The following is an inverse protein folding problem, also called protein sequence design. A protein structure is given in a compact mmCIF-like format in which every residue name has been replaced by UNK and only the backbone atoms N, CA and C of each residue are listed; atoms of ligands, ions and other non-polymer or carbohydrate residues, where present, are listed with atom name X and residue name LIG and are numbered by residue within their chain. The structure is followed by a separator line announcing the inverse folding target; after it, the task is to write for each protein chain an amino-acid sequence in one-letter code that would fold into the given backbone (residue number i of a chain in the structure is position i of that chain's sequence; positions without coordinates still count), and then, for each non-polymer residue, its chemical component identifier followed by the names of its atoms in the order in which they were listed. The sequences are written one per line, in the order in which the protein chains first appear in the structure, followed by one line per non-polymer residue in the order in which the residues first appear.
data_IF_229389278667
#
_entry.id   IF_229389278667
#
_cell.length_a   1.000
_cell.length_b   1.000
_cell.length_c   1.000
_cell.angle_alpha   90.00
_cell.angle_beta   90.00
_cell.angle_gamma   90.00
#
_symmetry.space_group_name_H-M   'P 1'
#
loop_
_entity.id
_entity.type
_entity.pdbx_description
1 polymer ?
#
# COMPACT_ATOMS: atom_id res chain seq x y z
N UNK A 1 0.02 1.15 25.17
CA UNK A 1 -0.08 1.92 24.21
C UNK A 1 -1.33 3.36 24.45
N UNK A 2 -1.42 4.34 24.83
CA UNK A 2 -2.20 5.36 23.96
C UNK A 2 -2.21 6.02 23.18
N UNK A 3 -2.99 6.89 22.77
CA UNK A 3 -2.96 7.84 21.64
C UNK A 3 -2.09 8.56 21.95
N UNK A 4 -1.66 9.51 22.40
CA UNK A 4 -0.46 10.25 22.44
C UNK A 4 0.89 9.49 22.10
N UNK A 5 1.34 8.40 22.74
CA UNK A 5 2.33 7.30 22.24
C UNK A 5 2.13 6.90 21.18
N UNK A 6 0.98 6.60 20.24
CA UNK A 6 0.75 6.12 18.82
C UNK A 6 1.38 7.35 18.15
N UNK A 7 0.95 8.85 18.33
CA UNK A 7 1.39 9.80 17.45
C UNK A 7 2.86 10.00 17.80
N UNK A 8 3.06 10.43 18.59
CA UNK A 8 4.72 10.26 19.06
C UNK A 8 5.40 9.20 18.23
N UNK A 9 5.31 8.10 18.08
CA UNK A 9 6.06 7.20 17.64
C UNK A 9 5.67 7.16 15.96
N UNK A 10 4.09 8.21 15.45
CA UNK A 10 4.22 8.23 14.17
C UNK A 10 4.87 9.56 13.49
N UNK A 11 5.42 10.43 14.43
CA UNK A 11 5.79 11.43 14.48
C UNK A 11 7.97 11.10 14.21
N UNK A 12 8.23 10.23 15.24
CA UNK A 12 9.80 9.50 15.13
C UNK A 12 9.64 8.44 13.97
N UNK A 13 8.72 8.06 13.52
CA UNK A 13 8.66 7.64 11.99
C UNK A 13 8.85 8.19 10.86
N UNK A 14 8.72 9.75 11.29
CA UNK A 14 8.15 10.77 10.13
C UNK A 14 7.01 10.89 9.00
N UNK A 15 5.89 10.13 9.32
CA UNK A 15 4.99 9.79 8.80
C UNK A 15 3.88 10.97 9.03
N UNK A 16 3.87 11.97 8.43
CA UNK A 16 2.51 13.00 8.24
C UNK A 16 1.29 12.44 8.34
N UNK A 17 0.20 12.49 9.43
CA UNK A 17 -0.77 12.17 9.49
C UNK A 17 -1.91 13.43 9.97
N UNK A 18 -3.37 13.07 10.01
CA UNK A 18 -4.01 14.26 10.63
C UNK A 18 -4.62 13.08 11.61
N UNK A 19 -5.36 14.14 13.10
CA UNK A 19 -6.16 13.97 14.05
C UNK A 19 -6.87 12.55 13.91
N UNK A 20 -8.01 12.14 13.26
CA UNK A 20 -8.30 11.67 12.16
C UNK A 20 -8.10 10.26 11.93
N UNK A 21 -7.03 10.38 11.09
CA UNK A 21 -6.02 9.35 11.03
C UNK A 21 -5.76 8.18 12.24
N UNK A 22 -4.41 8.94 13.00
CA UNK A 22 -4.24 8.50 14.23
C UNK A 22 -5.50 7.77 15.03
N UNK A 23 -6.74 9.02 15.32
CA UNK A 23 -7.74 8.04 15.90
C UNK A 23 -8.00 6.76 15.25
N UNK A 24 -8.43 6.49 14.07
CA UNK A 24 -9.11 5.47 13.48
C UNK A 24 -8.36 4.31 14.03
N UNK A 25 -6.55 4.36 13.68
CA UNK A 25 -5.70 3.52 14.08
C UNK A 25 -5.23 3.21 15.27
N UNK A 26 -5.74 3.68 16.21
CA UNK A 26 -5.70 3.90 17.72
C UNK A 26 -6.93 2.29 18.57
N UNK A 27 -7.89 3.44 17.70
CA UNK A 27 -9.15 2.69 18.22
C UNK A 27 -9.38 1.25 17.40
N UNK A 28 -9.22 0.67 15.95
CA UNK A 28 -8.99 -0.22 15.15
C UNK A 28 -8.11 -1.12 16.10
N UNK A 29 -7.09 -1.02 16.72
CA UNK A 29 -5.74 -1.47 17.58
C UNK A 29 -5.98 -1.98 18.88
N UNK A 30 -7.13 -1.00 19.25
CA UNK A 30 -7.74 -1.14 20.87
C UNK A 30 -8.71 -2.27 20.49
N UNK A 31 -9.60 -2.22 19.44
CA UNK A 31 -10.40 -2.85 19.45
C UNK A 31 -10.51 -4.72 18.58
N UNK A 32 -8.86 -4.39 18.06
CA UNK A 32 -8.55 -5.68 17.23
C UNK A 32 -9.08 -5.82 16.23
N UNK A 33 -9.85 -4.95 15.54
CA UNK A 33 -10.49 -4.77 14.61
C UNK A 33 -9.67 -4.75 13.15
N UNK A 34 -9.73 -5.34 11.97
CA UNK A 34 -8.89 -4.91 10.94
C UNK A 34 -9.46 -3.55 10.51
N UNK A 35 -8.28 -2.74 9.92
CA UNK A 35 -8.43 -1.82 9.36
C UNK A 35 -8.51 -1.73 7.68
N UNK A 36 -9.30 -1.42 7.36
CA UNK A 36 -9.25 -1.44 5.75
C UNK A 36 -9.55 0.01 5.10
N UNK A 37 -8.34 0.28 4.44
CA UNK A 37 -7.67 1.29 3.77
C UNK A 37 -8.18 1.63 2.43
N UNK A 38 -9.44 2.43 2.03
CA UNK A 38 -9.34 2.74 0.84
C UNK A 38 -8.66 4.15 -0.23
N UNK A 39 -8.54 3.77 -1.40
CA UNK A 39 -8.15 5.27 -1.79
C UNK A 39 -7.40 5.13 -2.74
N UNK A 40 -7.03 6.11 -4.00
CA UNK A 40 -6.50 6.23 -5.03
C UNK A 40 -5.00 5.78 -5.32
N UNK A 41 -4.65 4.81 -6.42
CA UNK A 41 -3.02 4.28 -6.31
C UNK A 41 -2.34 5.11 -5.92
N UNK A 42 -1.24 5.22 -4.92
CA UNK A 42 0.22 5.73 -4.30
C UNK A 42 0.14 6.81 -3.82
N UNK A 43 -1.78 6.47 -3.02
CA UNK A 43 -1.51 8.18 -1.84
C UNK A 43 -1.03 7.46 -0.68
N UNK A 44 -0.29 6.49 -0.44
CA UNK A 44 0.62 5.99 0.51
C UNK A 44 -0.17 5.25 1.57
N UNK A 45 -1.34 4.22 1.38
CA UNK A 45 -2.07 3.05 2.06
C UNK A 45 -1.16 1.82 2.31
N UNK A 46 0.09 1.71 1.68
CA UNK A 46 0.76 0.51 2.26
C UNK A 46 1.62 1.24 3.26
N UNK A 47 1.89 2.32 3.79
CA UNK A 47 3.23 2.99 4.41
C UNK A 47 2.51 2.87 5.59
N UNK A 48 1.14 3.12 5.87
CA UNK A 48 0.98 2.95 7.21
C UNK A 48 0.72 1.93 7.80
N UNK A 49 0.88 0.63 7.10
CA UNK A 49 0.99 -0.75 7.59
C UNK A 49 2.51 -0.47 8.33
N UNK A 50 3.36 -0.14 7.18
CA UNK A 50 4.91 -0.05 7.82
C UNK A 50 5.14 1.02 8.88
N UNK A 51 4.54 2.26 8.91
CA UNK A 51 4.55 2.63 10.29
C UNK A 51 4.10 2.44 11.49
N UNK A 52 2.84 1.30 11.19
CA UNK A 52 2.03 0.91 12.31
C UNK A 52 3.16 -0.61 12.91
N UNK A 53 3.92 -1.07 11.86
CA UNK A 53 4.80 -2.08 12.25
C UNK A 53 5.78 -1.76 13.42
N UNK A 54 6.36 -0.44 12.78
CA UNK A 54 7.43 0.55 13.39
C UNK A 54 7.11 0.94 14.77
N UNK A 55 5.93 1.53 14.92
CA UNK A 55 5.46 2.14 16.32
C UNK A 55 4.91 1.19 16.80
N UNK A 56 4.57 -0.16 16.62
CA UNK A 56 4.54 -1.65 17.57
C UNK A 56 5.20 -2.20 17.98
N UNK A 57 6.77 -1.98 17.53
CA UNK A 57 7.82 -2.55 17.40
C UNK A 57 7.29 -4.56 16.89
N UNK A 58 6.75 -4.06 15.86
CA UNK A 58 6.34 -5.91 15.25
C UNK A 58 6.83 -5.87 13.76
N UNK A 59 7.17 -7.09 13.66
CA UNK A 59 7.41 -7.51 12.30
C UNK A 59 6.31 -7.28 11.55
N UNK A 60 6.73 -6.63 10.01
CA UNK A 60 5.56 -6.51 8.73
C UNK A 60 5.81 -8.20 8.61
N UNK A 61 4.31 -8.32 8.17
CA UNK A 61 3.88 -9.85 7.21
C UNK A 61 2.98 -8.98 6.09
N UNK A 62 3.75 -9.64 4.41
CA UNK A 62 2.64 -8.81 3.74
C UNK A 62 2.21 -9.79 2.90
N UNK A 63 0.72 -9.78 2.19
CA UNK A 63 0.69 -10.52 1.43
C UNK A 63 -0.33 -9.48 0.12
N UNK A 64 0.37 -9.93 -0.86
CA UNK A 64 0.04 -8.99 -2.19
C UNK A 64 -0.86 -9.70 -2.93
N UNK A 65 -2.45 -9.09 -3.07
CA UNK A 65 -3.15 -9.62 -3.68
C UNK A 65 -2.88 -9.79 -4.99
N UNK A 66 -3.63 -10.22 -6.07
CA UNK A 66 -3.58 -10.11 -7.37
C UNK A 66 -4.48 -11.77 -8.43
N UNK A 67 -4.67 -11.23 -9.41
CA UNK A 67 -6.30 -11.96 -9.78
C UNK A 67 -5.40 -13.78 -10.16
N UNK A 68 -6.56 -14.16 -9.04
CA UNK A 68 -6.22 -15.95 -9.26
C UNK A 68 -5.26 -16.33 -7.80
N UNK A 69 -5.13 -15.06 -6.78
CA UNK A 69 -4.87 -15.70 -5.75
C UNK A 69 -5.81 -16.42 -4.97
N UNK A 70 -5.35 -18.07 -4.39
CA UNK A 70 -6.38 -18.56 -4.19
C UNK A 70 -5.57 -19.10 -2.12
N UNK A 71 -6.12 -19.75 -1.61
CA UNK A 71 -6.42 -20.30 -0.29
C UNK A 71 -5.00 -20.74 -0.54
N UNK A 72 -4.46 -21.62 -1.09
CA UNK A 72 -3.33 -22.06 -1.21
C UNK A 72 -1.90 -21.54 -1.37
N UNK A 73 -1.75 -20.63 -2.19
CA UNK A 73 -1.03 -19.29 -2.57
C UNK A 73 -0.70 -18.48 -1.19
N UNK A 74 -1.89 -18.36 -0.90
CA UNK A 74 -1.99 -17.47 0.45
C UNK A 74 -1.50 -17.86 2.03
N UNK A 75 -1.96 -19.06 2.47
CA UNK A 75 -1.63 -20.17 3.08
C UNK A 75 -0.66 -20.86 3.42
N UNK A 76 -0.87 -21.30 3.03
CA UNK A 76 0.41 -22.82 2.41
C UNK A 76 0.32 -23.37 1.53
N UNK A 77 2.17 -24.02 1.65
CA UNK A 77 2.33 -25.12 0.00
C UNK A 77 2.78 -26.20 0.90
N UNK A 78 2.80 -27.40 -0.11
CA UNK A 78 3.45 -28.32 0.61
C UNK A 78 5.24 -28.23 -0.23
N UNK A 79 5.98 -28.06 0.50
CA UNK A 79 7.47 -28.71 0.40
C UNK A 79 7.68 -29.90 -0.82
N UNK A 80 7.09 -30.51 -1.73
CA UNK A 80 7.11 -31.72 -2.57
C UNK A 80 7.87 -31.96 -3.24
N UNK A 81 9.56 -31.19 -3.49
CA UNK A 81 10.69 -31.82 -3.38
C UNK A 81 11.23 -32.62 -2.33
N UNK A 82 11.18 -31.99 -1.17
CA UNK A 82 11.72 -32.49 0.45
C UNK A 82 10.74 -33.64 0.39
N UNK A 83 9.58 -33.89 0.31
CA UNK A 83 8.69 -34.71 0.68
C UNK A 83 9.30 -36.22 -0.71
N UNK A 84 9.59 -36.07 -1.79
CA UNK A 84 9.79 -36.50 -2.93
C UNK A 84 10.95 -37.24 -2.57
N UNK A 85 11.96 -36.51 -2.16
CA UNK A 85 13.58 -36.86 -1.54
C UNK A 85 13.36 -37.69 -0.27
N UNK A 86 12.38 -37.33 0.72
CA UNK A 86 12.21 -38.27 1.61
C UNK A 86 11.56 -39.66 1.62
N UNK A 87 10.73 -39.57 0.18
CA UNK A 87 10.40 -41.48 -0.26
C UNK A 87 11.37 -41.64 -0.47
N UNK A 88 12.24 -41.10 -1.60
CA UNK A 88 13.55 -41.95 -2.07
C UNK A 88 14.70 -42.46 -1.07
N UNK A 89 14.71 -41.81 0.03
CA UNK A 89 15.46 -41.87 1.13
C UNK A 89 14.88 -43.19 2.03
N UNK A 90 13.83 -42.95 1.96
CA UNK A 90 13.00 -43.91 3.48
C UNK A 90 12.60 -45.56 2.30
N UNK A 91 13.30 -45.61 0.74
CA UNK A 91 11.78 -46.71 -0.04
C UNK A 91 12.47 -47.83 0.91
N UNK A 92 12.93 -48.00 1.91
CA UNK A 92 13.30 -49.65 2.11
C UNK A 92 13.01 -49.71 3.94
N UNK A 93 12.71 -48.85 4.41
CA UNK A 93 12.79 -48.74 5.54
C UNK A 93 11.66 -48.48 7.05
N UNK A 94 10.45 -47.96 6.30
CA UNK A 94 9.66 -47.44 6.91
C UNK A 94 8.02 -48.54 6.88
N UNK A 95 7.01 -48.30 7.44
CA UNK A 95 5.68 -48.97 7.21
C UNK A 95 5.05 -48.05 6.15
N UNK A 96 4.35 -48.29 5.19
CA UNK A 96 3.80 -47.17 4.36
C UNK A 96 3.12 -46.19 4.99
N UNK A 97 2.21 -46.38 5.76
CA UNK A 97 1.51 -45.78 6.69
C UNK A 97 1.96 -44.89 7.27
N UNK A 98 3.39 -45.05 8.05
CA UNK A 98 4.23 -44.29 8.75
C UNK A 98 5.17 -43.00 8.06
N UNK A 99 5.15 -43.46 6.95
CA UNK A 99 5.85 -43.02 5.92
C UNK A 99 4.98 -41.96 5.39
N UNK A 100 3.43 -42.21 4.74
CA UNK A 100 2.54 -41.11 4.93
C UNK A 100 2.05 -39.97 5.71
N UNK A 101 1.81 -40.58 6.97
CA UNK A 101 1.70 -39.61 7.97
C UNK A 101 2.75 -38.43 7.84
N UNK A 102 4.14 -39.21 7.95
CA UNK A 102 5.91 -38.33 8.09
C UNK A 102 5.35 -37.10 6.67
N UNK A 103 4.96 -37.76 5.84
CA UNK A 103 5.06 -36.87 4.69
C UNK A 103 4.11 -35.16 4.48
N UNK A 104 3.02 -35.09 5.58
CA UNK A 104 2.11 -34.71 5.37
C UNK A 104 2.33 -33.36 7.07
N UNK A 105 3.63 -33.91 7.87
CA UNK A 105 4.05 -33.39 8.66
C UNK A 105 4.49 -31.49 8.72
N UNK A 106 4.14 -30.91 10.04
CA UNK A 106 5.30 -29.53 9.62
C UNK A 106 6.19 -29.30 9.27
N UNK A 107 7.25 -30.03 8.80
CA UNK A 107 8.53 -30.17 8.64
C UNK A 107 8.13 -29.81 6.75
N UNK A 108 7.44 -30.49 6.05
CA UNK A 108 7.35 -30.63 4.92
C UNK A 108 6.21 -28.87 4.45
N UNK A 109 5.69 -28.55 5.27
CA UNK A 109 4.90 -26.87 5.34
C UNK A 109 5.49 -25.91 5.16
N UNK A 110 5.41 -25.27 3.89
CA UNK A 110 5.76 -23.82 3.17
C UNK A 110 4.83 -22.76 4.10
N UNK A 111 5.33 -22.17 5.16
CA UNK A 111 4.42 -20.91 5.62
C UNK A 111 3.86 -19.97 4.05
N UNK A 112 3.19 -19.55 4.24
CA UNK A 112 2.86 -18.56 3.54
C UNK A 112 2.52 -17.18 4.30
N UNK A 113 1.94 -16.37 3.90
CA UNK A 113 2.01 -14.87 4.66
C UNK A 113 0.93 -14.90 5.57
N UNK A 114 -0.36 -15.49 5.50
CA UNK A 114 -1.08 -15.84 5.85
C UNK A 114 -0.95 -16.77 7.44
N UNK A 115 -0.55 -17.79 7.21
CA UNK A 115 -0.26 -19.06 8.24
C UNK A 115 0.93 -18.66 8.85
N UNK A 116 2.30 -17.67 8.45
CA UNK A 116 3.04 -16.87 8.78
C UNK A 116 2.77 -16.37 10.21
N UNK A 117 1.90 -15.52 9.77
CA UNK A 117 0.80 -14.45 10.81
C UNK A 117 0.19 -15.03 12.27
N UNK A 118 -0.38 -16.23 11.48
CA UNK A 118 -1.36 -16.96 12.72
C UNK A 118 -0.16 -17.73 14.09
N UNK A 119 0.86 -18.27 13.22
CA UNK A 119 2.00 -19.06 14.02
C UNK A 119 2.70 -18.27 14.55
N UNK A 120 2.72 -16.86 14.59
CA UNK A 120 4.01 -16.06 15.02
C UNK A 120 3.82 -16.28 16.46
N UNK A 121 4.82 -16.49 17.46
CA UNK A 121 4.78 -16.59 18.78
C UNK A 121 4.64 -15.00 18.99
N UNK A 122 5.05 -13.75 18.42
CA UNK A 122 4.55 -12.66 18.77
C UNK A 122 3.63 -11.86 17.76
N UNK A 123 2.80 -10.85 18.26
CA UNK A 123 2.03 -9.70 17.26
C UNK A 123 2.80 -9.71 16.04
N UNK A 124 2.15 -9.76 15.08
CA UNK A 124 2.47 -8.84 13.38
C UNK A 124 1.51 -7.76 13.60
N UNK A 125 1.98 -7.00 12.04
CA UNK A 125 1.54 -6.24 11.91
C UNK A 125 1.20 -6.97 10.38
N UNK A 126 -0.03 -7.54 9.58
CA UNK A 126 -0.54 -8.20 8.53
C UNK A 126 -1.08 -7.42 8.01
N UNK A 127 -0.24 -6.92 6.25
CA UNK A 127 -0.83 -6.68 5.38
C UNK A 127 -1.34 -7.27 4.61
N UNK A 128 -2.35 -7.05 4.31
CA UNK A 128 -3.39 -7.38 3.09
C UNK A 128 -3.47 -6.35 2.00
N UNK A 129 -2.50 -6.57 0.85
CA UNK A 129 -2.11 -5.36 0.02
C UNK A 129 -3.38 -5.45 -1.22
N UNK A 130 -3.92 -4.28 -1.88
CA UNK A 130 -5.06 -4.17 -3.11
C UNK A 130 -5.74 -5.31 -2.94
N UNK A 131 -6.08 -5.98 -2.19
CA UNK A 131 -7.54 -7.08 -1.69
C UNK A 131 -8.51 -7.10 -2.80
N UNK A 132 -9.13 -5.45 -3.48
CA UNK A 132 -9.87 -5.71 -4.74
C UNK A 132 -9.33 -6.17 -5.70
N UNK A 133 -8.11 -6.89 -6.06
CA UNK A 133 -7.84 -7.38 -6.68
C UNK A 133 -7.90 -9.02 -6.61
N UNK A 134 -8.18 -9.66 -5.82
CA UNK A 134 -8.75 -10.83 -5.44
C UNK A 134 -9.94 -11.34 -5.93
N UNK A 135 -10.55 -12.11 -5.72
CA UNK A 135 -11.72 -12.71 -6.22
C UNK A 135 -12.72 -12.67 -4.91
N UNK A 136 -14.06 -12.98 -5.23
CA UNK A 136 -14.92 -13.50 -3.75
C UNK A 136 -14.97 -14.57 -2.88
N UNK A 137 -14.10 -15.50 -3.28
CA UNK A 137 -14.05 -16.77 -2.79
C UNK A 137 -13.14 -16.55 -1.84
N UNK A 138 -12.23 -15.75 -2.32
CA UNK A 138 -10.84 -15.42 -1.55
C UNK A 138 -11.17 -14.43 -0.37
N UNK A 139 -12.22 -13.55 -0.65
CA UNK A 139 -12.36 -12.70 0.47
C UNK A 139 -13.63 -13.30 1.56
N UNK A 140 -14.12 -14.58 0.98
CA UNK A 140 -14.78 -15.20 2.20
C UNK A 140 -14.04 -16.25 2.76
N UNK A 141 -12.79 -16.77 2.39
CA UNK A 141 -11.80 -17.42 2.77
C UNK A 141 -11.45 -16.44 3.99
N UNK A 142 -10.87 -15.10 3.80
CA UNK A 142 -10.38 -14.35 4.35
C UNK A 142 -11.28 -13.59 5.86
N UNK A 143 -12.98 -13.60 5.10
CA UNK A 143 -13.89 -13.46 6.54
C UNK A 143 -13.51 -14.18 7.52
N UNK A 144 -13.74 -15.81 7.22
CA UNK A 144 -13.62 -16.69 8.13
C UNK A 144 -11.95 -16.97 9.23
N UNK A 145 -10.89 -16.57 8.69
CA UNK A 145 -9.91 -16.62 8.89
C UNK A 145 -9.59 -15.12 9.90
N UNK A 146 -10.08 -13.83 9.40
CA UNK A 146 -9.99 -12.87 10.29
C UNK A 146 -11.03 -13.04 11.44
N UNK A 147 -11.94 -13.57 11.12
CA UNK A 147 -13.42 -13.71 12.25
C UNK A 147 -12.75 -14.53 13.56
N UNK A 148 -12.28 -15.58 13.34
CA UNK A 148 -11.90 -16.60 14.43
C UNK A 148 -10.14 -16.89 14.66
N UNK A 149 -9.57 -16.10 14.12
CA UNK A 149 -8.03 -16.65 13.67
C UNK A 149 -7.83 -17.55 13.88
N UNK A 150 -7.89 -17.94 13.12
CA UNK A 150 -7.75 -19.78 12.86
C UNK A 150 -8.05 -19.77 11.79
N UNK A 151 -7.18 -21.61 11.01
CA UNK A 151 -7.51 -21.86 10.10
C UNK A 151 -6.78 -22.94 9.85
N UNK A 152 -8.05 -24.23 8.99
CA UNK A 152 -7.75 -25.54 9.13
C UNK A 152 -7.15 -25.99 7.82
N UNK A 153 -6.09 -27.11 7.90
CA UNK A 153 -5.26 -27.48 7.36
C UNK A 153 -5.64 -29.13 6.90
N UNK A 154 -6.34 -29.82 6.07
CA UNK A 154 -6.97 -30.87 6.12
C UNK A 154 -5.71 -32.05 6.75
N UNK A 155 -4.79 -32.30 6.46
CA UNK A 155 -3.87 -33.58 7.37
C UNK A 155 -3.11 -32.56 8.52
N UNK A 156 -3.22 -31.50 8.73
CA UNK A 156 -2.80 -31.22 10.13
C UNK A 156 -3.51 -30.37 10.85
N UNK A 157 -4.75 -30.12 10.95
CA UNK A 157 -5.83 -30.04 11.95
C UNK A 157 -5.93 -28.25 11.79
N UNK A 158 -6.79 -28.04 13.11
CA UNK A 158 -7.06 -26.44 12.77
C UNK A 158 -6.01 -25.72 13.65
N UNK A 159 -5.53 -25.17 13.23
CA UNK A 159 -4.28 -23.56 13.87
C UNK A 159 -4.86 -22.72 14.32
N UNK A 160 -4.84 -22.37 15.41
CA UNK A 160 -4.93 -21.08 16.01
C UNK A 160 -4.15 -20.13 16.03
N UNK A 161 -4.12 -18.89 16.40
CA UNK A 161 -3.54 -17.40 16.12
C UNK A 161 -2.93 -17.95 17.73
N UNK A 162 -1.38 -17.95 17.67
CA UNK A 162 -1.01 -17.65 19.04
C UNK A 162 -0.59 -16.48 19.48
N UNK A 163 -0.60 -15.38 18.59
CA UNK A 163 -1.35 -13.87 18.87
C UNK A 163 -1.47 -13.23 17.59
N UNK A 164 -2.70 -12.60 18.45
CA UNK A 164 -3.21 -11.73 17.51
C UNK A 164 -2.70 -10.74 16.69
N UNK A 165 -2.78 -11.04 15.13
CA UNK A 165 -2.29 -9.94 14.80
C UNK A 165 -2.81 -8.72 13.95
N UNK A 166 -2.13 -7.40 14.46
CA UNK A 166 -2.69 -6.26 13.39
C UNK A 166 -3.06 -6.35 12.42
N UNK A 167 -4.12 -5.86 11.59
CA UNK A 167 -4.64 -6.27 10.38
C UNK A 167 -4.46 -5.08 9.82
N UNK A 168 -4.09 -4.82 8.22
CA UNK A 168 -4.33 -4.03 7.26
C UNK A 168 -4.49 -4.53 5.83
N UNK A 169 -5.92 -3.61 5.42
CA UNK A 169 -6.49 -4.30 4.92
C UNK A 169 -5.81 -3.30 3.32
N UNK A 170 -6.00 -3.36 2.41
CA UNK A 170 -5.84 -1.74 1.48
C UNK A 170 -6.39 -2.38 0.01
N UNK A 171 -6.94 -1.02 -0.35
CA UNK A 171 -7.87 -1.15 -1.89
C UNK A 171 -7.87 -0.10 -2.53
N UNK A 172 -7.67 -0.37 -3.90
CA UNK A 172 -7.58 1.05 -4.84
C UNK A 172 -8.90 0.92 -5.35
N UNK A 173 -10.37 0.73 -4.97
CA UNK A 173 -11.20 0.24 -5.69
C UNK A 173 -11.27 -0.23 -7.02
N UNK A 174 -10.73 -0.88 -7.33
CA UNK A 174 -10.54 -1.38 -9.12
C UNK A 174 -11.97 -2.28 -8.98
N UNK A 175 -12.77 -2.80 -8.04
CA UNK A 175 -13.69 -3.36 -7.77
C UNK A 175 -14.17 -2.97 -6.48
N UNK A 176 -15.75 -3.60 -5.92
CA UNK A 176 -16.35 -3.17 -4.98
C UNK A 176 -16.07 -4.30 -4.05
N UNK A 177 -15.46 -4.33 -2.54
CA UNK A 177 -15.48 -5.20 -1.73
C UNK A 177 -16.50 -5.64 -1.25
N UNK A 178 -16.99 -7.07 -1.28
CA UNK A 178 -18.46 -7.92 0.06
C UNK A 178 -18.43 -6.70 1.09
N UNK A 179 -20.12 -6.41 1.34
CA UNK A 179 -20.40 -5.96 2.34
C UNK A 179 -20.23 -6.87 3.83
N UNK A 180 -20.11 -7.84 3.61
CA UNK A 180 -19.56 -8.79 4.57
C UNK A 180 -18.25 -8.43 5.11
N UNK A 181 -17.47 -8.13 4.16
CA UNK A 181 -15.96 -7.73 4.85
C UNK A 181 -15.45 -6.14 5.20
N UNK A 182 -16.60 -5.38 4.82
CA UNK A 182 -16.49 -3.89 5.05
C UNK A 182 -17.18 -3.68 6.81
N UNK A 183 -18.05 -4.51 7.14
CA UNK A 183 -18.68 -4.55 8.53
C UNK A 183 -17.99 -4.73 9.39
N UNK A 184 -16.73 -5.61 9.28
CA UNK A 184 -15.84 -6.38 9.91
C UNK A 184 -14.56 -5.65 10.13
N UNK A 185 -14.27 -4.53 9.19
CA UNK A 185 -13.37 -3.83 9.11
C UNK A 185 -13.78 -2.11 9.92
N UNK A 186 -12.47 -2.08 10.83
CA UNK A 186 -12.51 -0.28 10.64
C UNK A 186 -12.25 0.54 9.24
N UNK A 187 -12.81 1.22 9.26
CA UNK A 187 -12.71 1.98 7.63
C UNK A 187 -12.06 3.26 7.63
N UNK A 188 -11.24 3.55 6.75
CA UNK A 188 -10.47 4.87 6.14
C UNK A 188 -10.29 4.95 5.20
N UNK A 189 -11.05 6.09 4.82
CA UNK A 189 -10.79 6.93 3.18
C UNK A 189 -9.31 7.98 3.10
N UNK A 190 -8.21 7.59 2.21
CA UNK A 190 -7.18 8.44 2.17
C UNK A 190 -6.90 8.96 0.56
N UNK A 191 -7.14 10.15 0.73
CA UNK A 191 -7.88 11.32 0.19
C UNK A 191 -6.46 11.95 -0.88
N UNK A 192 -6.00 12.29 -2.28
CA UNK A 192 -4.86 12.90 -2.47
C UNK A 192 -4.49 14.14 -1.26
N UNK A 193 -3.49 14.16 -1.01
CA UNK A 193 -2.93 15.03 -0.01
C UNK A 193 -3.48 16.27 -0.71
N UNK A 194 -3.99 17.72 0.18
CA UNK A 194 -3.82 18.61 0.12
C UNK A 194 -2.37 19.71 -0.33
N UNK A 195 -2.61 20.72 -0.86
CA UNK A 195 -0.85 21.39 -0.80
C UNK A 195 -0.22 21.48 0.11
N UNK A 196 -0.91 21.54 1.41
CA UNK A 196 -0.10 21.84 2.77
C UNK A 196 0.45 20.44 3.41
N UNK A 197 -0.29 19.41 3.16
CA UNK A 197 0.33 18.24 3.60
C UNK A 197 1.15 18.02 2.41
N UNK A 198 0.79 17.99 1.53
CA UNK A 198 2.00 17.43 -0.19
C UNK A 198 3.17 18.17 0.36
N UNK A 199 3.19 19.38 0.57
CA UNK A 199 4.79 20.15 0.97
C UNK A 199 5.07 19.56 2.52
N UNK A 200 4.73 19.10 3.30
CA UNK A 200 4.69 18.59 4.92
C UNK A 200 5.64 17.20 4.50
N UNK A 201 4.85 15.95 3.36
CA UNK A 201 5.44 14.86 2.84
C UNK A 201 6.77 15.26 2.22
N UNK A 202 6.60 15.99 1.28
CA UNK A 202 7.83 16.44 0.58
C UNK A 202 9.16 16.42 1.45
N UNK A 203 9.20 17.92 2.32
CA UNK A 203 9.95 18.15 3.07
C UNK A 203 10.66 16.71 4.25
N UNK A 204 9.71 16.20 4.41
CA UNK A 204 10.19 14.46 5.62
C UNK A 204 11.13 13.71 4.45
N UNK A 205 10.37 13.59 3.12
CA UNK A 205 11.02 12.56 2.57
C UNK A 205 12.31 12.94 1.43
N UNK A 206 12.01 14.59 1.34
CA UNK A 206 13.00 15.09 0.87
C UNK A 206 13.80 15.83 1.38
N UNK A 207 14.51 15.95 2.43
CA UNK A 207 14.82 17.36 3.19
C UNK A 207 16.15 18.10 2.62
N UNK A 208 16.86 17.28 1.43
CA UNK A 208 17.98 18.06 0.84
C UNK A 208 17.72 18.65 -0.38
N UNK A 209 16.17 18.28 -0.36
CA UNK A 209 15.55 19.17 -1.96
C UNK A 209 15.20 20.84 -1.56
N UNK A 210 15.21 21.77 -2.23
CA UNK A 210 15.08 23.15 -2.41
C UNK A 210 13.51 23.32 -1.90
N UNK A 211 13.28 23.89 -0.67
CA UNK A 211 11.52 24.16 -0.66
C UNK A 211 11.11 24.85 -1.56
N UNK A 212 11.49 25.74 -2.37
CA UNK A 212 11.31 26.53 -3.48
C UNK A 212 10.87 25.41 -4.79
N UNK A 213 11.47 24.59 -4.79
CA UNK A 213 11.33 23.44 -6.43
C UNK A 213 10.06 23.10 -6.16
N UNK A 214 10.10 21.94 -4.26
CA UNK A 214 8.92 21.40 -3.98
C UNK A 214 7.74 22.53 -4.03
N UNK A 215 7.67 23.45 -3.36
CA UNK A 215 6.69 23.96 -3.81
C UNK A 215 5.90 24.34 -5.38
N UNK A 216 7.10 24.52 -6.25
CA UNK A 216 6.45 25.11 -7.44
C UNK A 216 6.10 23.86 -7.75
N UNK A 217 6.26 22.04 -7.54
CA UNK A 217 6.23 20.83 -8.39
C UNK A 217 4.65 20.52 -7.68
N UNK A 218 4.67 20.81 -6.26
CA UNK A 218 3.49 20.84 -5.56
C UNK A 218 2.30 21.61 -5.96
N UNK A 219 2.83 22.76 -6.73
CA UNK A 219 1.68 23.50 -7.45
C UNK A 219 1.06 23.43 -8.23
N UNK A 220 1.77 22.49 -9.39
CA UNK A 220 1.70 22.07 -10.57
C UNK A 220 1.11 20.40 -10.43
N UNK A 221 1.61 19.73 -9.74
CA UNK A 221 0.77 18.68 -8.96
C UNK A 221 -0.88 18.71 -8.57
N UNK A 222 -0.68 19.91 -8.06
CA UNK A 222 -2.47 20.20 -7.31
C UNK A 222 -3.00 20.65 -8.98
N UNK A 223 -2.95 21.74 -9.84
CA UNK A 223 -3.18 22.28 -10.71
C UNK A 223 -3.75 20.89 -11.38
N UNK A 224 -3.05 19.85 -11.63
CA UNK A 224 -3.08 18.42 -12.44
C UNK A 224 -4.24 17.77 -12.38
N UNK A 225 -4.06 17.62 -10.68
CA UNK A 225 -5.56 17.32 -10.23
C UNK A 225 -6.58 17.48 -10.17
N UNK A 226 -6.93 18.55 -10.19
CA UNK A 226 -7.92 19.53 -10.40
C UNK A 226 -8.48 19.62 -12.04
N UNK A 227 -7.83 19.37 -12.95
CA UNK A 227 -7.98 19.52 -14.09
C UNK A 227 -8.42 18.15 -14.59
N UNK A 228 -10.24 18.31 -14.95
CA UNK A 228 -11.35 17.38 -14.71
C UNK A 228 -10.77 16.63 -17.00
N UNK A 229 -9.86 16.72 -17.49
CA UNK A 229 -9.60 16.27 -18.48
C UNK A 229 -8.08 15.51 -18.71
N UNK A 230 -7.17 15.55 -17.30
CA UNK A 230 -6.27 14.82 -17.11
C UNK A 230 -7.12 13.28 -16.58
N UNK A 231 -6.82 11.99 -16.78
CA UNK A 231 -7.31 10.91 -17.08
C UNK A 231 -7.15 10.30 -15.75
N UNK A 232 -5.76 9.91 -15.63
CA UNK A 232 -5.05 10.03 -14.41
C UNK A 232 -4.24 10.51 -13.55
N UNK A 233 -5.09 11.19 -12.48
CA UNK A 233 -4.53 11.97 -11.43
C UNK A 233 -2.88 11.66 -11.02
N UNK A 234 -1.99 12.42 -10.89
CA UNK A 234 -0.97 11.82 -10.07
C UNK A 234 -1.53 12.23 -8.43
N UNK A 235 -0.40 10.77 -8.22
CA UNK A 235 -0.39 10.21 -6.76
C UNK A 235 0.69 10.98 -6.11
N UNK A 236 1.04 11.06 -4.84
CA UNK A 236 2.44 11.66 -3.88
C UNK A 236 3.63 10.74 -4.35
N UNK A 237 3.59 9.62 -4.38
CA UNK A 237 4.54 8.99 -5.04
C UNK A 237 5.41 9.29 -5.94
N UNK A 238 4.34 10.04 -7.03
CA UNK A 238 4.56 10.14 -8.38
C UNK A 238 5.15 11.58 -8.20
N UNK A 239 4.71 12.46 -7.29
CA UNK A 239 5.01 13.98 -6.95
C UNK A 239 6.30 13.40 -6.09
N UNK A 240 6.75 12.74 -5.14
CA UNK A 240 8.13 12.58 -4.80
C UNK A 240 8.95 12.11 -5.96
N UNK A 241 9.03 10.84 -6.63
CA UNK A 241 9.60 10.76 -7.79
C UNK A 241 9.61 12.22 -8.94
N UNK A 242 8.89 12.78 -9.24
CA UNK A 242 9.33 14.33 -10.20
C UNK A 242 10.34 14.83 -9.47
N UNK A 243 10.28 15.03 -7.94
CA UNK A 243 10.73 16.52 -7.22
C UNK A 243 12.57 15.48 -7.06
N UNK A 244 12.29 13.78 -6.42
CA UNK A 244 13.69 13.88 -7.10
C UNK A 244 14.80 13.66 -8.46
N UNK A 245 13.79 13.52 -9.60
CA UNK A 245 14.26 13.67 -10.91
C UNK A 245 14.97 15.13 -11.36
N UNK A 246 13.54 15.88 -10.53
CA UNK A 246 14.51 17.26 -10.98
C UNK A 246 15.66 17.78 -10.29
N UNK A 247 15.59 17.62 -9.31
CA UNK A 247 17.07 17.74 -8.15
C UNK A 247 18.28 17.33 -9.01
N UNK A 248 17.82 15.43 -9.33
CA UNK A 248 19.38 14.72 -10.06
C UNK A 248 19.52 15.42 -11.18
N UNK A 249 18.84 15.91 -11.88
CA UNK A 249 19.15 16.76 -13.68
C UNK A 249 19.79 18.22 -12.57
N UNK A 250 19.73 18.87 -11.31
CA UNK A 250 20.20 19.49 -11.71
C UNK A 250 19.16 20.85 -11.26
N UNK A 251 18.24 20.74 -11.60
CA UNK A 251 16.64 21.90 -12.04
C UNK A 251 16.67 22.04 -10.60
N UNK A 252 16.74 23.66 -10.62
CA UNK A 252 16.23 24.24 -9.37
C UNK A 252 15.07 24.84 -9.26
N UNK A 253 14.73 25.16 -10.95
CA UNK A 253 13.18 25.91 -11.23
C UNK A 253 12.23 24.43 -12.30
N UNK A 254 11.38 24.70 -11.74
CA UNK A 254 10.59 24.56 -12.87
C UNK A 254 10.18 25.85 -13.68
N UNK A 255 10.49 25.44 -14.50
CA UNK A 255 10.37 26.18 -15.89
C UNK A 255 9.24 25.57 -16.96
N UNK A 256 8.45 26.21 -17.24
CA UNK A 256 7.73 24.80 -18.92
C UNK A 256 8.86 24.60 -20.00
N UNK A 257 10.03 24.32 -19.93
CA UNK A 257 10.83 23.66 -21.11
C UNK A 257 11.30 22.31 -19.40
N UNK A 258 11.79 22.60 -18.62
CA UNK A 258 11.97 21.57 -17.62
C UNK A 258 10.65 20.42 -17.37
N UNK A 259 9.22 21.11 -17.44
CA UNK A 259 8.07 20.54 -17.53
C UNK A 259 7.76 19.34 -18.43
N UNK A 260 8.00 20.00 -19.51
CA UNK A 260 7.94 18.82 -20.54
C UNK A 260 8.82 18.09 -20.98
N UNK A 261 9.73 18.01 -20.33
CA UNK A 261 11.27 17.53 -20.27
C UNK A 261 10.92 16.11 -19.33
N UNK A 262 10.29 16.38 -18.25
CA UNK A 262 10.59 15.43 -16.84
C UNK A 262 8.69 14.88 -16.91
N UNK A 263 7.92 15.63 -17.62
CA UNK A 263 5.83 15.55 -17.21
C UNK A 263 6.14 13.96 -17.07
N UNK A 264 6.91 13.21 -17.46
CA UNK A 264 6.64 11.78 -17.79
C UNK A 264 6.50 11.09 -16.43
N UNK A 265 7.27 11.52 -15.69
CA UNK A 265 7.33 11.39 -14.18
C UNK A 265 5.78 11.24 -13.64
N UNK A 266 5.21 12.49 -13.86
CA UNK A 266 3.56 12.57 -13.36
C UNK A 266 2.76 12.22 -14.23
N UNK A 267 2.52 12.12 -16.05
CA UNK A 267 1.74 11.98 -16.60
C UNK A 267 2.23 10.33 -17.28
N UNK A 268 0.99 9.67 -17.17
CA UNK A 268 1.66 8.00 -17.65
C UNK A 268 0.15 7.65 -19.33
N UNK A 269 -0.12 8.28 -19.46
CA UNK A 269 -0.59 8.58 -20.93
C UNK A 269 -0.93 9.35 -21.83
N UNK A 270 -0.89 9.06 -22.89
CA UNK A 270 -0.69 10.09 -24.36
C UNK A 270 -1.46 11.39 -24.04
N UNK A 271 -2.73 10.81 -23.68
CA UNK A 271 -3.81 11.87 -23.78
C UNK A 271 -3.56 12.77 -22.88
N UNK A 272 -3.21 12.50 -21.22
CA UNK A 272 -2.50 13.17 -20.29
C UNK A 272 -1.38 14.13 -21.18
N UNK A 273 -0.62 14.08 -21.77
CA UNK A 273 0.69 14.58 -22.66
C UNK A 273 -0.44 15.58 -23.18
N UNK A 274 -1.02 15.59 -24.14
CA UNK A 274 -1.34 16.32 -25.05
C UNK A 274 -2.22 17.47 -24.16
N UNK A 275 -3.33 17.28 -23.20
CA UNK A 275 -3.61 18.40 -22.41
C UNK A 275 -3.00 19.27 -22.09
N UNK A 276 -1.67 18.83 -20.88
CA UNK A 276 -0.76 19.53 -20.90
C UNK A 276 -0.13 20.58 -21.90
N UNK A 277 -0.09 19.91 -23.28
CA UNK A 277 0.51 20.46 -23.77
C UNK A 277 -0.52 22.23 -24.38
N UNK A 278 -1.81 21.55 -24.88
CA UNK A 278 -2.81 22.54 -24.72
C UNK A 278 -3.03 23.76 -24.08
N UNK A 279 -2.62 23.41 -22.55
CA UNK A 279 -3.29 24.54 -21.49
C UNK A 279 -2.06 25.07 -21.36
N UNK A 280 -0.63 24.34 -21.92
CA UNK A 280 0.68 25.73 -21.66
C UNK A 280 0.21 26.88 -23.10
N UNK A 281 -0.02 26.11 -24.17
CA UNK A 281 0.00 26.88 -25.40
C UNK A 281 -1.29 28.02 -25.30
N UNK A 282 -2.10 27.50 -24.33
CA UNK A 282 -3.22 28.48 -23.81
C UNK A 282 -2.38 29.82 -22.87
N UNK A 283 -2.36 29.25 -22.06
CA UNK A 283 -1.08 30.38 -21.60
C UNK A 283 -0.77 31.11 -22.31
N UNK A 284 0.26 30.64 -22.77
CA UNK A 284 1.24 31.78 -23.54
C UNK A 284 0.34 32.97 -24.57
N UNK A 285 -0.61 32.33 -24.86
CA UNK A 285 -1.70 33.04 -26.08
C UNK A 285 -2.29 34.08 -25.29
N UNK A 286 -3.00 33.90 -23.80
CA UNK A 286 -3.20 35.52 -23.34
C UNK A 286 -2.13 36.17 -22.97
N UNK A 287 -1.06 35.49 -22.28
CA UNK A 287 0.31 36.79 -21.87
C UNK A 287 0.86 37.75 -23.34
N UNK A 288 0.20 37.45 -24.20
CA UNK A 288 0.83 38.04 -25.47
C UNK A 288 -0.48 39.52 -26.34
N UNK A 289 -1.53 39.52 -25.27
CA UNK A 289 -2.43 40.36 -25.51
C UNK A 289 -2.60 41.93 -24.70
N UNK A 290 -1.91 41.70 -23.46
CA UNK A 290 -1.33 43.25 -22.67
C UNK A 290 -0.73 44.09 -23.08
N UNK A 291 0.13 43.83 -24.21
CA UNK A 291 1.40 44.84 -24.30
C UNK A 291 0.58 45.25 -25.67
N UNK A 292 0.22 46.39 -25.95
CA UNK A 292 0.10 47.67 -26.94
C UNK A 292 -1.50 48.41 -26.55
N UNK A 293 -1.57 49.51 -26.24
CA UNK A 293 -1.90 50.59 -26.89
C UNK A 293 -1.55 51.77 -25.77
N UNK A 294 -0.63 52.74 -26.45
CA UNK A 294 -0.63 53.96 -26.09
C UNK A 294 0.32 54.58 -26.85
N UNK A 295 -0.52 55.37 -27.77
CA UNK A 295 -0.01 56.47 -28.47
C UNK A 295 -1.27 57.10 -29.38
N UNK A 296 -1.25 58.14 -28.97
CA UNK A 296 -2.33 59.17 -30.33
C UNK A 296 -2.94 60.50 -29.12
#
# INVERSE_FOLDING_TARGET
MNIEELKQKMDEAHYIYDDTLATVLFVALQLGRPLLIEGAAGVGKTEIAKVMAAALDRDLVRLQCYEGLDESKALYEWNYQKQLLSIQVNMGSRDSDELTRSLFSDEYLLERPLLKSIRSEKPVVLLIDEIDKADEEFEAFLLELLSEMQVSIPEVGTIRAKSVPFVVLTSNRARPLSEALRRRCAYLYIQYPDLEKEMAILRAKLPHVDDRLCAQVALAVQKLRSNEAILKKPSIAETLDWVAALDALGIRELTPDALRQTAGFVLKNNEDFEVLEETQNRECSCGSHCGGHHHG
#
